data_IF_565001042840
#
_entry.id   IF_565001042840
#
_cell.length_a   1.000
_cell.length_b   1.000
_cell.length_c   1.000
_cell.angle_alpha   90.00
_cell.angle_beta   90.00
_cell.angle_gamma   90.00
#
_symmetry.space_group_name_H-M   'P 1'
#
loop_
_entity.id
_entity.type
_entity.pdbx_description
1 polymer ?
#
# COMPACT_ATOMS: atom_id res chain seq x y z
N UNK A 1 -4.68 20.05 3.40
CA UNK A 1 -3.48 19.04 3.58
C UNK A 1 -3.92 18.07 4.15
N UNK A 2 -3.00 17.24 3.67
CA UNK A 2 -2.66 16.04 4.50
C UNK A 2 -1.76 15.65 5.20
N UNK A 3 -2.15 14.32 6.13
CA UNK A 3 -0.89 13.95 7.18
C UNK A 3 -0.59 12.07 7.14
N UNK A 4 0.35 12.07 6.94
CA UNK A 4 0.69 10.30 6.81
C UNK A 4 1.28 9.94 8.47
N UNK A 5 0.54 9.03 8.69
CA UNK A 5 1.67 8.66 9.69
C UNK A 5 1.65 6.79 9.49
N UNK A 6 2.55 6.86 10.19
CA UNK A 6 3.68 5.02 10.02
C UNK A 6 3.02 4.59 11.34
N UNK A 7 2.24 3.45 11.35
CA UNK A 7 2.37 2.45 12.64
C UNK A 7 2.55 1.02 12.52
N UNK A 8 3.01 -0.02 13.44
CA UNK A 8 3.20 -0.64 13.67
C UNK A 8 2.08 -2.14 14.01
N UNK A 9 1.92 -3.03 13.36
CA UNK A 9 1.04 -3.78 14.74
C UNK A 9 0.03 -3.57 14.27
N UNK A 10 -0.53 -3.80 15.44
CA UNK A 10 -2.35 -3.64 16.11
C UNK A 10 -2.18 -1.77 16.50
N UNK A 11 -1.38 -1.40 16.79
CA UNK A 11 -1.43 0.40 17.49
C UNK A 11 -2.25 1.03 16.23
N UNK A 12 -2.59 1.41 16.97
CA UNK A 12 -3.67 2.81 15.91
C UNK A 12 -4.82 1.68 15.13
N UNK A 13 -4.96 0.55 14.90
CA UNK A 13 -5.47 -0.15 14.01
C UNK A 13 -6.87 -0.06 13.56
N UNK A 14 -6.99 0.07 14.50
CA UNK A 14 -8.87 0.48 14.63
C UNK A 14 -9.01 1.94 13.59
N UNK A 15 -8.26 2.96 13.10
CA UNK A 15 -8.40 3.71 11.98
C UNK A 15 -8.44 2.91 10.98
N UNK A 16 -7.51 2.27 10.72
CA UNK A 16 -7.00 1.56 9.38
C UNK A 16 -8.13 0.57 8.83
N UNK A 17 -8.79 0.11 10.54
CA UNK A 17 -9.96 -0.82 10.54
C UNK A 17 -11.20 -0.25 9.64
N UNK A 18 -11.53 0.74 10.05
CA UNK A 18 -12.55 1.40 10.14
C UNK A 18 -12.10 2.39 8.38
N UNK A 19 -11.44 2.72 7.94
CA UNK A 19 -10.88 3.03 6.57
C UNK A 19 -11.12 2.04 5.57
N UNK A 20 -10.36 0.75 5.67
CA UNK A 20 -11.10 -0.22 4.92
C UNK A 20 -12.47 -0.81 4.72
N UNK A 21 -13.40 -0.36 5.84
CA UNK A 21 -14.79 -0.87 5.89
C UNK A 21 -15.16 -0.09 5.24
N UNK A 22 -15.10 1.14 4.95
CA UNK A 22 -15.70 2.58 4.55
C UNK A 22 -15.26 2.28 2.92
N UNK A 23 -14.15 1.90 2.83
CA UNK A 23 -13.85 1.97 1.25
C UNK A 23 -14.08 0.68 0.72
N UNK A 24 -14.76 0.36 1.60
CA UNK A 24 -15.63 -1.28 0.39
C UNK A 24 -14.77 -2.36 0.79
N UNK A 25 -13.82 -2.47 1.17
CA UNK A 25 -13.33 -3.81 1.38
C UNK A 25 -13.83 -4.91 1.87
N UNK A 26 -13.66 -6.23 1.23
CA UNK A 26 -14.25 -7.64 1.27
C UNK A 26 -14.48 -7.79 2.77
N UNK A 27 -15.09 -8.60 3.48
CA UNK A 27 -15.13 -8.91 4.87
C UNK A 27 -13.45 -9.61 5.16
N UNK A 28 -13.46 -10.42 4.32
CA UNK A 28 -11.70 -11.19 4.57
C UNK A 28 -11.05 -10.02 4.28
N UNK A 29 -10.81 -9.26 3.85
CA UNK A 29 -9.51 -7.70 3.75
C UNK A 29 -9.33 -6.76 5.00
N UNK A 30 -10.62 -6.48 5.71
CA UNK A 30 -10.69 -5.64 6.54
C UNK A 30 -9.73 -6.16 7.79
N UNK A 31 -9.51 -7.18 7.87
CA UNK A 31 -8.61 -7.45 9.28
C UNK A 31 -7.83 -8.94 9.18
N UNK A 32 -6.45 -9.63 9.28
CA UNK A 32 -6.34 -10.69 9.09
C UNK A 32 -4.84 -11.03 10.77
N UNK A 33 -4.07 -11.85 10.50
CA UNK A 33 -3.43 -12.21 11.49
C UNK A 33 -2.38 -11.70 11.13
N UNK A 34 -2.17 -10.99 10.01
CA UNK A 34 -1.06 -10.57 9.65
C UNK A 34 -0.89 -8.98 9.84
N UNK A 35 -1.85 -8.28 10.39
CA UNK A 35 -2.05 -6.55 10.48
C UNK A 35 -1.44 -7.03 11.92
N UNK A 36 -1.13 -7.83 12.49
CA UNK A 36 -0.59 -7.66 14.19
C UNK A 36 0.79 -7.15 13.99
N UNK A 37 2.05 -7.78 12.82
CA UNK A 37 3.32 -7.39 12.83
C UNK A 37 3.45 -6.73 11.29
N UNK A 38 2.66 -6.18 10.57
CA UNK A 38 2.76 -5.50 9.47
C UNK A 38 3.15 -4.32 10.01
N UNK A 39 3.59 -2.99 9.05
CA UNK A 39 3.95 -1.95 8.38
C UNK A 39 2.55 -1.23 8.29
N UNK A 40 1.81 -0.24 8.38
CA UNK A 40 0.90 0.23 7.75
C UNK A 40 1.06 1.98 7.90
N UNK A 41 0.63 2.59 6.21
CA UNK A 41 0.50 3.76 6.12
C UNK A 41 -0.90 4.22 6.00
N UNK A 42 -1.41 4.89 6.88
CA UNK A 42 -2.89 6.03 6.78
C UNK A 42 -2.79 7.02 6.57
N UNK A 43 -3.52 7.92 5.88
CA UNK A 43 -3.56 9.17 5.36
C UNK A 43 -4.59 9.89 5.56
N UNK A 44 -4.25 10.90 6.35
CA UNK A 44 -6.06 11.16 7.00
C UNK A 44 -5.28 12.85 6.50
N UNK A 45 -6.61 13.77 6.31
CA UNK A 45 -6.73 15.13 6.29
C UNK A 45 -6.21 15.90 8.10
N UNK A 46 -5.79 17.02 8.15
CA UNK A 46 -5.55 17.80 9.35
C UNK A 46 -6.76 17.16 9.82
N UNK A 47 -8.04 17.17 9.92
CA UNK A 47 -9.14 17.34 10.31
C UNK A 47 -9.50 15.64 11.12
N UNK A 48 -8.88 14.93 10.40
CA UNK A 48 -8.46 13.29 10.88
C UNK A 48 -9.30 12.58 10.17
N UNK A 49 -9.64 12.83 9.10
CA UNK A 49 -10.63 12.65 7.79
C UNK A 49 -9.63 11.50 7.33
N UNK A 50 -10.32 9.99 7.06
CA UNK A 50 -9.79 8.76 6.52
C UNK A 50 -9.89 9.33 5.08
N UNK A 51 -8.64 9.17 4.60
CA UNK A 51 -7.93 9.29 3.40
C UNK A 51 -7.40 7.93 2.67
N UNK A 52 -6.30 7.29 2.96
CA UNK A 52 -6.23 5.84 2.20
C UNK A 52 -5.46 5.29 3.31
N UNK A 53 -4.81 4.60 2.99
CA UNK A 53 -4.05 3.13 3.54
C UNK A 53 -3.32 2.36 3.38
N UNK A 54 -2.38 1.64 3.47
CA UNK A 54 -1.37 0.41 2.60
C UNK A 54 -0.62 -0.28 3.82
N UNK A 55 -0.30 -1.31 3.21
CA UNK A 55 0.62 -2.63 4.59
C UNK A 55 1.62 -3.18 3.64
N UNK A 56 2.75 -3.37 4.60
CA UNK A 56 3.65 -3.98 4.05
C UNK A 56 4.23 -4.84 5.25
N UNK A 57 4.69 -6.01 4.48
CA UNK A 57 4.71 -7.28 5.62
C UNK A 57 5.78 -7.96 5.54
N UNK A 58 7.06 -9.02 6.00
CA UNK A 58 7.70 -10.19 5.84
C UNK A 58 6.84 -11.23 5.46
N UNK A 59 7.38 -12.07 4.17
CA UNK A 59 6.90 -13.15 3.89
C UNK A 59 7.92 -14.11 3.46
N UNK A 60 8.64 -14.43 4.39
CA UNK A 60 9.82 -15.63 3.80
C UNK A 60 10.55 -14.48 3.26
N UNK A 61 11.63 -14.62 1.82
CA UNK A 61 12.61 -13.86 1.32
C UNK A 61 11.80 -12.53 0.57
N UNK A 62 10.72 -12.31 0.82
CA UNK A 62 9.44 -11.15 0.05
C UNK A 62 9.85 -10.29 0.94
N UNK A 63 9.09 -9.15 0.48
CA UNK A 63 7.77 -8.49 0.97
C UNK A 63 6.73 -8.30 0.39
N UNK A 64 5.30 -8.07 1.33
CA UNK A 64 4.17 -7.81 0.72
C UNK A 64 3.59 -6.94 0.83
N UNK A 65 3.31 -5.76 -0.22
CA UNK A 65 2.81 -4.80 -0.42
C UNK A 65 1.07 -5.15 -0.63
N UNK A 66 0.35 -5.00 0.31
CA UNK A 66 -1.47 -4.66 -0.21
C UNK A 66 -2.21 -4.36 0.57
N UNK A 67 -3.55 -4.29 0.69
CA UNK A 67 -4.45 -3.88 1.52
C UNK A 67 -4.03 -2.37 1.22
N UNK A 68 -4.03 -1.56 0.15
CA UNK A 68 -4.00 -0.41 -0.16
C UNK A 68 -5.72 0.02 -0.94
N UNK A 69 -6.03 0.93 0.13
CA UNK A 69 -7.63 1.23 -0.08
C UNK A 69 -7.51 3.01 -0.15
N UNK A 70 -8.44 3.32 -0.93
CA UNK A 70 -8.49 4.81 -0.82
C UNK A 70 -10.15 4.98 -0.30
N UNK A 71 -10.61 5.96 0.15
CA UNK A 71 -11.78 6.59 0.21
C UNK A 71 -12.51 6.85 -1.20
N UNK A 72 -13.56 6.69 -1.97
CA UNK A 72 -13.96 6.52 -2.51
C UNK A 72 -14.25 8.48 -3.28
N UNK A 73 -14.34 9.04 -2.36
CA UNK A 73 -14.47 10.68 -2.64
C UNK A 73 -12.96 10.95 -3.15
N UNK A 74 -11.95 10.36 -2.62
CA UNK A 74 -10.73 10.49 -3.21
C UNK A 74 -10.03 10.13 -4.48
N UNK A 75 -10.82 9.21 -4.76
CA UNK A 75 -10.33 8.00 -5.95
C UNK A 75 -9.61 9.04 -6.94
N UNK A 76 -10.24 9.94 -7.77
CA UNK A 76 -9.52 10.61 -8.26
C UNK A 76 -8.29 11.65 -8.37
N UNK A 77 -7.76 11.25 -6.74
CA UNK A 77 -6.57 11.83 -6.66
C UNK A 77 -5.84 10.90 -6.32
N UNK A 78 -4.44 11.07 -6.27
CA UNK A 78 -2.80 10.31 -6.58
C UNK A 78 -2.77 10.12 -4.86
N UNK A 79 -3.60 9.37 -4.54
CA UNK A 79 -3.41 8.76 -2.95
C UNK A 79 -3.03 7.91 -2.95
N UNK A 80 -3.00 6.96 -4.02
CA UNK A 80 -2.83 5.50 -4.29
C UNK A 80 -0.91 5.31 -4.31
N UNK A 81 -0.91 6.39 -5.52
CA UNK A 81 0.39 6.50 -5.54
C UNK A 81 1.30 7.07 -4.06
N UNK A 82 0.50 8.12 -3.99
CA UNK A 82 1.35 8.55 -2.48
C UNK A 82 1.44 6.75 -1.17
N UNK A 83 0.58 6.50 -1.15
CA UNK A 83 0.69 5.34 -0.02
C UNK A 83 1.41 4.18 -0.59
N UNK A 84 1.68 3.96 -2.34
CA UNK A 84 2.33 2.95 -2.77
C UNK A 84 3.79 3.21 -2.40
N UNK A 85 4.07 4.81 -2.67
CA UNK A 85 5.70 5.70 -2.87
C UNK A 85 5.94 5.06 -1.13
N UNK A 86 5.08 5.79 -0.36
CA UNK A 86 5.57 5.52 0.70
C UNK A 86 5.66 3.96 1.77
N UNK A 87 5.15 3.19 0.99
CA UNK A 87 5.23 1.98 1.23
C UNK A 87 6.77 1.29 0.57
N UNK A 88 7.51 1.81 -0.75
CA UNK A 88 8.31 1.16 -1.40
C UNK A 88 9.53 1.64 -0.59
N UNK A 89 9.08 3.12 -0.37
CA UNK A 89 10.23 4.10 0.62
C UNK A 89 10.87 2.69 2.02
N UNK A 90 9.62 2.60 2.45
CA UNK A 90 10.01 1.59 3.71
C UNK A 90 10.57 -0.03 3.44
N UNK A 91 10.33 -0.62 2.04
CA UNK A 91 11.15 -1.55 1.36
C UNK A 91 12.16 -1.55 1.17
N UNK A 92 12.92 -0.15 0.57
CA UNK A 92 14.34 0.27 0.94
C UNK A 92 15.22 -0.09 2.46
N UNK A 93 14.36 -0.02 3.70
CA UNK A 93 15.12 0.31 4.59
C UNK A 93 14.36 -1.27 5.08
N UNK A 94 14.18 -2.52 4.17
CA UNK A 94 14.29 -3.97 4.99
C UNK A 94 15.01 -4.86 4.23
N UNK A 95 15.58 -6.29 5.02
CA UNK A 95 16.46 -7.13 3.98
C UNK A 95 16.22 -7.62 2.91
N UNK A 96 14.44 -7.61 2.53
CA UNK A 96 14.52 -9.04 1.26
C UNK A 96 14.66 -7.78 0.21
N UNK A 97 14.87 -8.83 -0.70
CA UNK A 97 15.26 -8.21 -1.92
C UNK A 97 13.61 -8.48 -2.88
N UNK A 98 12.94 -8.96 -2.92
CA UNK A 98 12.03 -9.29 -3.92
C UNK A 98 10.58 -8.59 -3.01
N UNK A 99 10.05 -7.80 -3.99
CA UNK A 99 8.57 -7.22 -3.19
C UNK A 99 7.99 -7.15 -3.95
N UNK A 100 6.48 -8.04 -3.44
CA UNK A 100 5.69 -8.78 -4.10
C UNK A 100 3.98 -7.47 -3.84
N UNK A 101 3.64 -6.98 -4.84
CA UNK A 101 2.11 -6.28 -4.25
C UNK A 101 0.80 -7.04 -5.27
N UNK A 102 -0.05 -7.26 -4.32
CA UNK A 102 -1.18 -7.96 -4.42
C UNK A 102 -2.60 -6.15 -4.07
N UNK A 103 -3.12 -6.61 -5.48
CA UNK A 103 -3.63 -5.26 -5.59
C UNK A 103 -5.09 -5.72 -6.72
N UNK A 104 -6.12 -4.92 -6.36
CA UNK A 104 -7.22 -5.42 -8.06
C UNK A 104 -6.78 -4.73 -8.80
N UNK A 105 -7.50 -4.53 -9.95
CA UNK A 105 -7.56 -4.25 -11.39
C UNK A 105 -7.33 -2.74 -11.80
N UNK A 106 -7.90 -1.96 -10.83
CA UNK A 106 -8.22 -0.62 -10.45
C UNK A 106 -6.33 -0.04 -10.59
N UNK A 107 -5.99 -1.08 -9.57
CA UNK A 107 -4.45 -0.65 -9.49
C UNK A 107 -3.30 -1.19 -10.05
N UNK A 108 -3.53 -1.91 -11.20
CA UNK A 108 -2.64 -2.70 -12.42
C UNK A 108 -1.27 -1.35 -13.02
N UNK A 109 -2.49 -0.53 -13.84
CA UNK A 109 -1.58 0.43 -14.04
C UNK A 109 -0.53 1.16 -13.42
N UNK A 110 -1.34 1.63 -12.20
CA UNK A 110 -0.29 2.39 -10.96
C UNK A 110 1.39 1.72 -10.83
N UNK A 111 0.98 0.19 -10.71
CA UNK A 111 1.95 -1.05 -9.80
C UNK A 111 3.15 -1.04 -11.09
N UNK A 112 2.62 -1.40 -12.53
CA UNK A 112 3.57 -1.35 -13.43
C UNK A 112 4.35 -0.31 -13.90
N UNK A 113 3.98 0.84 -13.53
CA UNK A 113 4.82 2.20 -13.91
C UNK A 113 5.70 2.32 -12.68
N UNK A 114 5.68 1.50 -11.61
CA UNK A 114 6.91 1.54 -10.67
C UNK A 114 7.70 0.28 -11.28
N UNK A 115 7.56 -0.43 -12.51
CA UNK A 115 8.85 -1.84 -12.88
C UNK A 115 8.07 -2.68 -12.25
N UNK A 116 6.99 -3.47 -11.92
CA UNK A 116 6.34 -4.22 -11.41
C UNK A 116 6.13 -5.16 -12.91
N UNK A 117 6.27 -6.47 -13.10
CA UNK A 117 6.00 -7.48 -14.12
C UNK A 117 4.45 -8.31 -13.00
N UNK A 118 3.31 -8.41 -13.53
CA UNK A 118 2.42 -9.70 -13.21
C UNK A 118 2.22 -10.84 -13.29
N UNK A 119 2.56 -11.55 -12.20
CA UNK A 119 3.13 -13.34 -11.76
C UNK A 119 2.19 -13.90 -11.14
N UNK A 120 0.89 -13.12 -11.44
CA UNK A 120 -0.53 -14.13 -11.18
C UNK A 120 -1.74 -13.20 -11.19
N UNK A 121 -2.87 -13.42 -11.12
CA UNK A 121 -4.06 -13.02 -11.25
C UNK A 121 -4.34 -11.24 -10.52
N UNK A 122 -3.60 -10.97 -9.48
CA UNK A 122 -3.94 -9.98 -8.85
C UNK A 122 -2.18 -9.77 -8.30
N UNK A 123 -1.20 -10.53 -8.93
CA UNK A 123 -0.14 -10.39 -7.81
C UNK A 123 0.91 -9.85 -8.75
N UNK A 124 2.32 -8.92 -8.62
CA UNK A 124 2.95 -8.73 -9.61
C UNK A 124 4.25 -8.25 -8.55
N UNK A 125 5.67 -8.55 -9.30
CA UNK A 125 6.65 -8.55 -8.45
C UNK A 125 7.63 -8.05 -8.92
N UNK A 126 8.61 -7.04 -8.56
CA UNK A 126 9.53 -6.31 -8.97
C UNK A 126 10.83 -6.84 -7.96
N UNK A 127 12.39 -7.03 -8.09
CA UNK A 127 13.37 -6.47 -7.46
C UNK A 127 13.53 -5.59 -6.79
N UNK A 128 13.72 -5.29 -5.07
CA UNK A 128 13.86 -4.06 -4.44
C UNK A 128 14.51 -2.81 -5.87
N UNK A 129 16.19 -3.05 -6.36
CA UNK A 129 17.14 -2.33 -6.98
C UNK A 129 16.63 -2.25 -8.47
N UNK A 130 15.97 -2.70 -9.09
CA UNK A 130 15.01 -2.94 -10.00
C UNK A 130 13.44 -1.56 -10.26
N UNK A 131 12.83 -1.31 -9.17
CA UNK A 131 11.94 -0.13 -9.12
C UNK A 131 12.06 1.20 -9.58
N UNK A 132 11.22 1.46 -10.54
CA UNK A 132 11.41 2.76 -11.20
C UNK A 132 10.29 3.80 -10.51
N UNK A 133 11.60 4.58 -9.65
CA UNK A 133 10.83 5.32 -9.36
C UNK A 133 10.58 6.97 -10.15
N UNK A 134 11.28 7.47 -11.29
CA UNK A 134 10.77 8.50 -11.34
C UNK A 134 9.93 8.24 -13.02
N UNK A 135 9.13 7.22 -12.89
CA UNK A 135 8.76 6.36 -14.34
C UNK A 135 7.59 7.99 -14.96
N UNK A 136 7.32 8.95 -13.91
CA UNK A 136 6.50 10.03 -14.40
C UNK A 136 7.63 11.16 -14.94
N UNK A 137 8.66 10.99 -14.92
CA UNK A 137 9.20 12.67 -15.08
C UNK A 137 9.97 12.19 -16.50
N UNK A 138 9.54 12.08 -17.11
CA UNK A 138 9.77 11.73 -18.58
C UNK A 138 9.29 12.71 -19.28
N UNK A 139 9.26 12.97 -19.56
CA UNK A 139 8.62 13.63 -21.22
C UNK A 139 9.43 14.31 -21.16
#
# INVERSE_FOLDING_TARGET
MFKAVWSIGRDGFDRIEALRRAAGACPQCISDGKDAYAGHVYVCEETGEPIAAGRIYPDGDALIIDRIAVMAQYESMPYAELVLRMLLFKAQELPQNDIRIICDESRFALVQRFGFAQTGDNAFSCRRDDIIWDSDCKH
#
